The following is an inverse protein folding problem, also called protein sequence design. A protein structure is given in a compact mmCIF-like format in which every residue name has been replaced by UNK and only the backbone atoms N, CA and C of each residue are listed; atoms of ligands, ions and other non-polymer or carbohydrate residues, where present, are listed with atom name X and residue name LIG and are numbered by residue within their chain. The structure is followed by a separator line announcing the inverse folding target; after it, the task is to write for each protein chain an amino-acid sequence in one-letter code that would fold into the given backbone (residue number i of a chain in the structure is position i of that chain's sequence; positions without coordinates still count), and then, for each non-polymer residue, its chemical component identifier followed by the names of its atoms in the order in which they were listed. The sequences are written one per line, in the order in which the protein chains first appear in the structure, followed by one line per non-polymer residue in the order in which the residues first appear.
data_IF_543732842614
#
_entry.id   IF_543732842614
#
_cell.length_a   1.000
_cell.length_b   1.000
_cell.length_c   1.000
_cell.angle_alpha   90.00
_cell.angle_beta   90.00
_cell.angle_gamma   90.00
#
_symmetry.space_group_name_H-M   'P 1'
#
loop_
_entity.id
_entity.type
_entity.pdbx_description
1 polymer ?
#
# COMPACT_ATOMS: atom_id res chain seq x y z
N UNK A 1 -3.39 -22.90 18.13
CA UNK A 1 -2.59 -22.29 17.64
C UNK A 1 -3.48 -20.87 17.73
N UNK A 2 -3.81 -19.84 18.98
CA UNK A 2 -4.62 -17.90 18.49
C UNK A 2 -3.63 -17.38 17.66
N UNK A 3 -4.06 -17.00 16.25
CA UNK A 3 -3.15 -16.44 15.63
C UNK A 3 -3.45 -14.81 15.96
N UNK A 4 -2.58 -14.43 16.53
CA UNK A 4 -2.66 -12.23 16.57
C UNK A 4 -2.69 -12.25 15.65
N UNK A 5 -4.18 -11.61 14.99
CA UNK A 5 -3.94 -11.37 13.52
C UNK A 5 -3.76 -9.92 14.18
N UNK A 6 -3.79 -9.27 15.11
CA UNK A 6 -3.22 -7.73 15.84
C UNK A 6 -1.96 -7.63 15.86
N UNK A 7 -1.05 -8.92 15.96
CA UNK A 7 0.60 -8.59 15.86
C UNK A 7 0.70 -8.65 14.36
N UNK A 8 -0.08 -9.74 13.74
CA UNK A 8 0.21 -9.75 12.25
C UNK A 8 0.04 -8.52 11.70
N UNK A 9 -1.05 -7.57 11.71
CA UNK A 9 -1.18 -6.78 10.99
C UNK A 9 -0.37 -5.59 11.76
N UNK A 10 0.26 -5.49 12.10
CA UNK A 10 1.90 -4.92 12.66
C UNK A 10 2.70 -5.08 12.15
N UNK A 11 3.44 -6.58 11.85
CA UNK A 11 4.35 -6.45 11.65
C UNK A 11 4.40 -6.56 9.91
N UNK A 12 3.07 -6.96 9.65
CA UNK A 12 3.15 -6.07 7.85
C UNK A 12 3.45 -4.30 7.64
N UNK A 13 2.74 -3.98 8.34
CA UNK A 13 3.08 -2.66 8.25
C UNK A 13 4.09 -1.96 8.45
N UNK A 14 4.92 -3.02 9.69
CA UNK A 14 6.53 -2.52 9.64
C UNK A 14 7.54 -3.18 8.32
N UNK A 15 7.11 -4.20 8.27
CA UNK A 15 7.58 -4.82 6.79
C UNK A 15 7.37 -3.49 5.57
N UNK A 16 5.98 -3.13 5.45
CA UNK A 16 6.15 -2.16 4.35
C UNK A 16 6.45 -0.86 4.57
N UNK A 17 6.93 -0.17 6.10
CA UNK A 17 7.64 1.20 5.80
C UNK A 17 9.39 0.56 5.60
N UNK A 18 9.97 -0.93 6.47
CA UNK A 18 10.69 -1.14 5.45
C UNK A 18 11.58 -1.04 4.26
N UNK A 19 10.80 -1.63 3.37
CA UNK A 19 10.48 -1.52 1.96
C UNK A 19 10.23 -0.84 0.81
N UNK A 20 9.40 0.19 1.55
CA UNK A 20 9.00 1.26 0.85
C UNK A 20 10.31 2.52 0.68
N UNK A 21 11.57 2.84 1.30
CA UNK A 21 12.48 3.86 0.83
C UNK A 21 13.14 3.26 -0.67
N UNK A 22 12.79 1.58 -0.57
CA UNK A 22 13.30 0.77 -1.88
C UNK A 22 12.10 1.38 -3.17
N UNK A 23 11.00 0.92 -2.81
CA UNK A 23 9.85 0.96 -3.56
C UNK A 23 9.98 2.43 -4.10
N UNK A 24 10.04 3.53 -3.19
CA UNK A 24 9.98 4.65 -3.58
C UNK A 24 11.34 5.05 -4.34
N UNK A 25 12.52 4.76 -4.16
CA UNK A 25 13.81 5.05 -4.70
C UNK A 25 13.42 4.50 -6.10
N UNK A 26 13.31 3.28 -6.28
CA UNK A 26 13.22 2.67 -7.83
C UNK A 26 11.97 3.25 -8.20
N UNK A 27 10.76 3.68 -7.70
CA UNK A 27 9.74 4.40 -8.65
C UNK A 27 9.96 5.58 -9.70
N UNK A 28 11.06 6.38 -8.49
CA UNK A 28 11.24 7.78 -8.77
C UNK A 28 12.02 7.18 -10.02
N UNK A 29 13.30 6.98 -10.18
CA UNK A 29 14.26 6.50 -10.64
C UNK A 29 13.75 5.85 -12.22
N UNK A 30 12.75 4.56 -11.75
CA UNK A 30 12.39 4.67 -13.44
C UNK A 30 11.27 5.48 -13.99
N UNK A 31 10.64 6.38 -13.29
CA UNK A 31 9.81 7.82 -14.07
C UNK A 31 10.81 8.49 -14.33
N UNK A 32 11.84 8.97 -14.04
CA UNK A 32 13.06 9.83 -14.75
C UNK A 32 13.88 9.29 -15.56
N UNK A 33 13.87 7.85 -15.71
CA UNK A 33 13.99 7.00 -16.92
C UNK A 33 13.57 7.04 -18.00
N UNK A 34 11.96 7.15 -17.79
CA UNK A 34 11.09 7.18 -19.05
C UNK A 34 10.88 8.51 -19.01
N UNK A 35 11.27 9.62 -18.55
CA UNK A 35 11.38 11.32 -19.17
C UNK A 35 12.69 11.50 -19.97
N UNK A 36 13.53 10.68 -19.91
CA UNK A 36 14.83 10.72 -20.21
C UNK A 36 15.18 9.23 -21.79
N UNK A 37 13.82 8.93 -21.82
CA UNK A 37 13.90 7.73 -22.67
C UNK A 37 13.77 8.76 -23.87
N UNK A 38 14.19 7.49 -24.98
CA UNK A 38 14.21 7.58 -26.57
C UNK A 38 12.43 7.02 -26.82
N UNK A 39 12.29 6.21 -26.16
CA UNK A 39 10.98 5.77 -26.76
C UNK A 39 9.44 6.46 -25.79
N UNK A 40 9.15 7.21 -26.52
CA UNK A 40 7.57 7.64 -26.55
C UNK A 40 6.93 7.40 -25.32
N UNK A 41 6.16 8.08 -24.05
CA UNK A 41 5.66 7.75 -23.52
C UNK A 41 4.37 8.36 -23.40
N UNK A 42 2.92 7.86 -24.13
CA UNK A 42 2.08 8.87 -23.78
C UNK A 42 1.49 9.19 -22.59
N UNK A 43 1.30 9.92 -22.01
CA UNK A 43 0.92 11.35 -20.81
C UNK A 43 1.48 10.55 -19.49
N UNK A 44 3.03 10.64 -19.57
CA UNK A 44 3.82 10.70 -19.00
C UNK A 44 3.63 11.58 -17.54
N UNK A 45 2.86 12.71 -17.98
CA UNK A 45 2.74 13.60 -16.34
C UNK A 45 1.29 13.03 -15.47
N UNK A 46 0.77 12.35 -16.16
CA UNK A 46 -0.38 11.42 -15.46
C UNK A 46 -0.08 10.43 -15.04
N UNK A 47 1.24 9.77 -15.60
CA UNK A 47 1.73 8.33 -15.20
C UNK A 47 2.53 8.78 -13.91
N UNK A 48 2.99 9.86 -13.86
CA UNK A 48 3.90 9.91 -12.95
C UNK A 48 3.43 10.67 -11.54
N UNK A 49 2.11 11.33 -11.82
CA UNK A 49 1.37 11.99 -10.69
C UNK A 49 0.44 10.61 -9.92
N UNK A 50 0.26 9.83 -10.76
CA UNK A 50 -0.21 8.24 -10.20
C UNK A 50 0.45 7.84 -9.05
N UNK A 51 1.65 7.74 -10.07
CA UNK A 51 3.05 6.46 -9.03
C UNK A 51 3.66 8.03 -8.00
N UNK A 52 3.30 8.89 -7.68
CA UNK A 52 3.68 10.00 -6.84
C UNK A 52 2.56 9.71 -5.61
N UNK A 53 1.11 10.26 -6.12
CA UNK A 53 0.27 10.42 -5.22
C UNK A 53 0.20 8.33 -4.37
N UNK A 54 0.15 7.87 -4.96
CA UNK A 54 0.65 6.26 -4.58
C UNK A 54 1.63 6.53 -3.32
N UNK A 55 2.73 7.00 -4.21
CA UNK A 55 3.95 7.09 -2.98
C UNK A 55 3.71 8.06 -1.56
N UNK A 56 2.73 9.14 -2.00
CA UNK A 56 2.69 10.01 -0.89
C UNK A 56 1.50 9.22 0.06
N UNK A 57 0.66 8.09 -0.56
CA UNK A 57 -0.94 7.61 0.12
C UNK A 57 0.23 6.58 1.11
N UNK A 58 0.77 5.72 0.60
CA UNK A 58 1.78 4.88 1.32
C UNK A 58 2.50 5.30 2.66
N UNK A 59 3.40 6.35 2.20
CA UNK A 59 3.86 7.20 3.66
C UNK A 59 2.80 7.80 4.46
N UNK A 60 1.96 8.59 3.99
CA UNK A 60 0.60 8.95 5.01
C UNK A 60 0.22 7.57 5.85
N UNK A 61 0.10 6.76 5.44
CA UNK A 61 -0.72 5.44 5.69
C UNK A 61 0.82 5.09 6.99
N UNK A 62 1.73 4.98 6.63
CA UNK A 62 2.22 4.53 7.39
C UNK A 62 2.82 5.33 8.52
N UNK A 63 2.76 6.47 8.68
CA UNK A 63 2.85 7.61 9.54
C UNK A 63 1.84 7.65 10.17
N UNK A 64 0.84 7.80 9.64
CA UNK A 64 -1.03 7.57 10.45
C UNK A 64 -0.36 6.37 11.75
N UNK A 65 -0.50 5.44 10.94
CA UNK A 65 -0.15 4.40 11.84
C UNK A 65 0.75 3.80 12.75
N UNK A 66 1.95 4.87 12.66
CA UNK A 66 3.08 4.57 13.80
C UNK A 66 2.78 5.83 14.72
N UNK A 67 1.93 7.24 14.53
CA UNK A 67 1.33 8.13 15.65
C UNK A 67 0.35 7.77 16.42
N UNK A 68 -0.54 7.64 15.21
CA UNK A 68 -2.07 7.12 16.47
C UNK A 68 -2.36 5.65 16.86
N UNK A 69 -1.67 4.94 16.64
CA UNK A 69 -2.35 3.38 17.22
C UNK A 69 -1.99 3.10 18.39
N UNK A 70 -1.39 3.64 19.25
CA UNK A 70 -1.60 3.73 21.06
C UNK A 70 -2.87 3.95 21.21
N UNK A 71 -3.22 5.49 20.70
CA UNK A 71 -4.69 6.17 21.17
C UNK A 71 -5.45 5.69 20.69
N UNK A 72 -5.88 5.29 19.13
CA UNK A 72 -6.97 4.81 18.67
C UNK A 72 -6.95 3.87 17.68
N UNK A 73 -6.61 2.66 17.78
CA UNK A 73 -5.71 1.61 16.91
C UNK A 73 -7.39 0.90 16.28
N UNK A 74 -8.23 0.87 16.21
CA UNK A 74 -9.20 0.11 15.66
C UNK A 74 -9.72 1.18 14.23
N UNK A 75 -9.79 2.57 14.66
CA UNK A 75 -10.16 4.03 13.99
C UNK A 75 -8.59 3.87 12.64
N UNK A 76 -7.37 3.99 13.44
CA UNK A 76 -6.44 3.87 12.70
C UNK A 76 -6.11 3.00 11.70
N UNK A 77 -6.41 1.62 12.03
CA UNK A 77 -6.69 0.14 11.32
C UNK A 77 -8.06 0.28 10.09
N UNK A 78 -8.89 0.85 10.71
CA UNK A 78 -10.19 1.20 9.50
C UNK A 78 -9.15 2.19 8.29
N UNK A 79 -8.39 3.46 9.16
CA UNK A 79 -7.79 4.47 7.98
C UNK A 79 -7.22 3.69 7.00
N UNK A 80 -6.42 2.96 7.43
CA UNK A 80 -5.23 2.09 6.69
C UNK A 80 -5.44 1.42 5.75
N UNK A 81 -7.05 0.34 6.00
CA UNK A 81 -7.20 -0.17 5.12
C UNK A 81 -7.77 0.48 3.91
N UNK A 82 -8.51 1.41 4.35
CA UNK A 82 -9.31 2.74 3.14
C UNK A 82 -7.83 3.39 2.37
N UNK A 83 -6.61 3.48 2.83
CA UNK A 83 -5.70 3.93 2.32
C UNK A 83 -4.81 3.04 1.15
N UNK A 84 -5.12 1.79 1.74
CA UNK A 84 -4.48 0.67 1.21
C UNK A 84 -5.73 0.12 0.12
N UNK A 85 -6.58 0.87 0.10
CA UNK A 85 -7.68 0.07 -1.46
C UNK A 85 -7.32 1.36 -2.51
N UNK A 86 -7.20 2.83 -2.22
CA UNK A 86 -6.15 3.85 -2.82
C UNK A 86 -5.43 3.19 -3.62
N UNK A 87 -4.12 2.92 -2.88
CA UNK A 87 -2.62 1.95 -2.96
C UNK A 87 -3.45 1.03 -4.41
N UNK A 88 -3.86 0.04 -3.97
CA UNK A 88 -4.48 -0.89 -5.23
C UNK A 88 -5.31 -0.38 -6.03
N UNK A 89 -5.94 0.84 -6.42
CA UNK A 89 -6.51 1.43 -7.21
C UNK A 89 -4.95 1.89 -8.26
N UNK A 90 -4.63 2.87 -7.60
CA UNK A 90 -2.75 3.24 -8.69
C UNK A 90 -1.93 1.62 -8.63
N UNK A 91 -1.96 0.51 -8.29
CA UNK A 91 -1.14 -0.35 -8.67
C UNK A 91 -1.93 -0.91 -10.10
N UNK A 92 -3.44 -1.28 -9.93
CA UNK A 92 -4.40 -1.33 -11.01
C UNK A 92 -4.27 -0.92 -12.30
N UNK A 93 -4.03 0.73 -12.06
CA UNK A 93 -3.54 1.95 -13.42
C UNK A 93 -2.38 1.44 -13.31
N UNK A 94 -1.18 1.05 -13.22
CA UNK A 94 0.21 1.18 -13.83
C UNK A 94 0.02 -0.65 -14.62
N UNK A 95 -0.80 -1.60 -13.81
CA UNK A 95 -1.07 -2.70 -14.60
C UNK A 95 -1.28 -2.68 -16.06
N UNK A 96 -2.76 -2.02 -16.00
CA UNK A 96 -3.49 -2.05 -17.37
C UNK A 96 -3.61 -0.39 -18.64
N UNK A 97 -3.35 0.33 -17.43
CA UNK A 97 -3.69 1.75 -18.73
C UNK A 97 -1.87 2.54 -18.59
N UNK A 98 -0.86 2.21 -17.47
CA UNK A 98 0.30 2.83 -18.04
C UNK A 98 1.20 1.73 -19.39
N UNK A 99 1.50 2.58 -19.88
CA UNK A 99 2.40 2.16 -20.93
C UNK A 99 3.65 2.95 -21.62
N UNK A 100 4.92 2.59 -22.05
CA UNK A 100 5.31 1.44 -21.59
C UNK A 100 5.25 0.99 -20.25
N UNK A 101 5.04 -0.15 -19.87
CA UNK A 101 5.68 -1.22 -18.45
C UNK A 101 6.87 -1.64 -18.54
N UNK A 102 7.72 -1.05 -17.54
CA UNK A 102 9.31 -1.43 -17.66
C UNK A 102 9.14 -3.31 -16.36
N UNK A 103 10.35 -3.97 -17.28
CA UNK A 103 10.24 -5.59 -16.63
C UNK A 103 10.19 -5.34 -15.01
N UNK A 104 10.87 -3.95 -14.51
CA UNK A 104 11.02 -3.74 -13.17
C UNK A 104 10.16 -3.41 -12.17
N UNK A 105 9.37 -2.84 -12.89
CA UNK A 105 7.86 -1.71 -12.92
C UNK A 105 7.03 -3.05 -12.44
N UNK A 106 6.82 -3.99 -13.34
CA UNK A 106 6.42 -5.02 -12.86
C UNK A 106 6.09 -6.19 -11.89
N UNK A 107 7.63 -5.96 -11.58
CA UNK A 107 7.89 -6.95 -10.46
C UNK A 107 7.63 -6.58 -9.49
N UNK A 108 8.33 -4.95 -9.08
CA UNK A 108 7.97 -3.73 -7.95
C UNK A 108 6.32 -4.05 -7.43
N UNK A 109 5.34 -3.79 -8.94
CA UNK A 109 3.69 -3.81 -8.59
C UNK A 109 3.22 -5.14 -8.17
N UNK A 110 3.94 -6.46 -8.23
CA UNK A 110 3.49 -7.46 -8.39
C UNK A 110 3.48 -7.75 -6.57
N UNK A 111 5.58 -7.37 -6.27
CA UNK A 111 4.96 -8.01 -4.76
C UNK A 111 4.29 -6.38 -4.11
N UNK A 112 4.09 -5.36 -4.20
CA UNK A 112 3.17 -4.09 -3.59
C UNK A 112 2.01 -4.94 -3.48
N UNK A 113 1.43 -5.87 -4.75
CA UNK A 113 -0.21 -5.68 -4.74
C UNK A 113 -0.18 -7.05 -3.43
N UNK A 114 1.10 -7.93 -3.27
CA UNK A 114 0.77 -9.27 -2.57
C UNK A 114 0.79 -8.66 -1.10
N UNK A 115 1.63 -7.86 -0.91
CA UNK A 115 1.98 -6.93 0.38
C UNK A 115 0.51 -6.32 0.46
N UNK A 116 -0.03 -5.54 -0.35
CA UNK A 116 -1.68 -4.63 0.12
C UNK A 116 -2.58 -5.92 0.22
N UNK A 117 -3.01 -7.16 -0.46
CA UNK A 117 -3.79 -7.84 -0.83
C UNK A 117 -3.83 -8.51 0.49
N UNK A 118 -2.63 -8.61 0.97
CA UNK A 118 -2.50 -9.83 2.35
C UNK A 118 -2.98 -8.49 3.74
N UNK A 119 -2.43 -7.29 3.81
CA UNK A 119 -2.83 -5.98 4.39
C UNK A 119 -4.51 -5.54 4.18
N UNK A 120 -4.69 -5.63 3.34
CA UNK A 120 -6.82 -5.70 3.42
C UNK A 120 -7.03 -6.80 3.75
N UNK A 121 -6.61 -8.08 3.66
CA UNK A 121 -7.30 -9.36 4.23
C UNK A 121 -6.77 -9.90 5.60
N UNK A 122 -6.15 -9.08 6.89
CA UNK A 122 -5.77 -8.92 7.22
C UNK A 122 -6.72 -7.85 8.11
N UNK A 123 -6.39 -6.61 7.94
CA UNK A 123 -7.04 -5.81 7.99
C UNK A 123 -8.78 -5.92 8.00
N UNK A 124 -9.71 -6.61 7.06
CA UNK A 124 -10.90 -6.61 7.32
C UNK A 124 -11.18 -7.94 8.27
N UNK A 125 -10.19 -8.77 8.18
CA UNK A 125 -10.46 -9.88 9.37
C UNK A 125 -10.49 -9.71 10.63
N UNK A 126 -10.10 -8.28 11.13
CA UNK A 126 -9.32 -7.85 12.15
C UNK A 126 -10.84 -7.03 12.64
N UNK A 127 -11.74 -6.03 11.57
CA UNK A 127 -12.69 -5.24 11.59
C UNK A 127 -14.05 -6.51 11.76
N UNK A 128 -13.53 -7.62 11.38
CA UNK A 128 -14.83 -8.45 10.94
C UNK A 128 -14.39 -9.02 12.50
N UNK A 129 -13.83 -9.87 13.05
CA UNK A 129 -13.45 -10.33 14.60
C UNK A 129 -14.06 -9.25 15.76
N UNK A 130 -13.42 -8.38 15.90
CA UNK A 130 -13.76 -7.29 16.54
C UNK A 130 -15.47 -6.93 16.42
N UNK A 131 -16.46 -6.60 15.16
CA UNK A 131 -17.64 -7.06 15.22
C UNK A 131 -18.50 -7.97 15.18
N UNK A 132 -17.71 -8.98 15.46
CA UNK A 132 -18.56 -10.15 15.74
C UNK A 132 -18.85 -10.94 16.99
N UNK A 133 -17.55 -10.42 17.95
CA UNK A 133 -16.88 -10.79 19.41
C UNK A 133 -17.73 -9.67 19.97
N UNK A 134 -18.96 -10.22 20.51
CA UNK A 134 -19.84 -9.51 21.10
C UNK A 134 -19.28 -9.14 22.58
N UNK A 135 -19.96 -8.37 23.33
CA UNK A 135 -19.42 -8.52 24.74
C UNK A 135 -19.72 -9.16 25.50
N UNK A 136 -19.21 -9.96 26.17
CA UNK A 136 -19.12 -11.60 27.19
C UNK A 136 -20.30 -11.35 28.23
N UNK A 137 -20.57 -9.71 28.32
CA UNK A 137 -21.35 -9.34 29.52
C UNK A 137 -22.90 -8.78 29.25
N UNK A 138 -23.55 -9.66 28.93
CA UNK A 138 -24.98 -9.65 29.14
C UNK A 138 -25.51 -11.73 28.31
#
# INVERSE_FOLDING_TARGET
MDVDIELMFECLIYLNLFYFPVFATCEIIMTIAKYYSIIDTPYIGQDAAVVFARLACELTKILLYRKFKEEKRNLVTSIVVFFTFITISGLVYTFFIQKPVLKLEHILNSLTITLALTEVGLGVLQVVIKCFRKNPYY
#
